data_IF_544422929283
#
_entry.id   IF_544422929283
#
_cell.length_a   1.000
_cell.length_b   1.000
_cell.length_c   1.000
_cell.angle_alpha   90.00
_cell.angle_beta   90.00
_cell.angle_gamma   90.00
#
_symmetry.space_group_name_H-M   'P 1'
#
loop_
_entity.id
_entity.type
_entity.pdbx_description
1 polymer ?
#
# COMPACT_ATOMS: atom_id res chain seq x y z
N UNK A 1 -17.29 18.86 0.73
CA UNK A 1 -15.97 18.78 -0.50
C UNK A 1 -16.13 19.70 -1.42
N UNK A 2 -15.12 20.59 -1.56
CA UNK A 2 -14.94 22.04 -2.09
C UNK A 2 -15.03 21.71 -3.71
N UNK A 3 -15.45 22.26 -4.38
CA UNK A 3 -14.97 21.83 -5.86
C UNK A 3 -13.71 21.83 -6.43
N UNK A 4 -12.65 22.86 -6.32
CA UNK A 4 -11.46 23.11 -6.51
C UNK A 4 -10.48 21.89 -5.87
N UNK A 5 -11.36 20.68 -4.80
CA UNK A 5 -10.44 19.72 -3.91
C UNK A 5 -11.02 18.47 -4.93
N UNK A 6 -11.99 18.88 -5.82
CA UNK A 6 -12.69 17.48 -6.70
C UNK A 6 -11.60 17.62 -8.02
N UNK A 7 -11.26 18.80 -8.54
CA UNK A 7 -10.52 18.89 -9.54
C UNK A 7 -9.09 18.46 -9.66
N UNK A 8 -8.89 18.50 -8.18
CA UNK A 8 -7.24 18.44 -8.24
C UNK A 8 -7.27 16.78 -8.18
N UNK A 9 -8.00 16.21 -7.38
CA UNK A 9 -8.06 14.64 -7.30
C UNK A 9 -8.62 14.00 -8.72
N UNK A 10 -8.72 14.45 -9.22
CA UNK A 10 -8.90 14.17 -10.82
C UNK A 10 -8.16 14.20 -11.46
N UNK A 11 -7.23 15.16 -11.20
CA UNK A 11 -6.03 15.26 -12.08
C UNK A 11 -4.35 14.16 -11.73
N UNK A 12 -4.59 14.29 -10.41
CA UNK A 12 -3.81 13.46 -9.21
C UNK A 12 -3.87 11.73 -10.12
N UNK A 13 -5.33 11.68 -10.14
CA UNK A 13 -5.41 9.87 -10.28
C UNK A 13 -5.52 10.07 -11.70
N UNK A 14 -5.39 10.83 -13.00
CA UNK A 14 -4.85 10.74 -14.05
C UNK A 14 -3.47 10.73 -13.85
N UNK A 15 -2.13 11.40 -13.49
CA UNK A 15 -1.09 10.54 -13.10
C UNK A 15 -0.76 9.45 -12.71
N UNK A 16 -1.48 8.95 -11.40
CA UNK A 16 -1.72 8.15 -11.28
C UNK A 16 -1.99 7.04 -12.22
N UNK A 17 -2.65 6.37 -12.81
CA UNK A 17 -3.20 6.20 -14.04
C UNK A 17 -2.26 6.21 -15.19
N UNK A 18 -1.54 7.22 -15.70
CA UNK A 18 -0.35 7.09 -16.84
C UNK A 18 0.82 6.23 -16.35
N UNK A 19 0.76 6.53 -14.91
CA UNK A 19 2.09 5.77 -14.32
C UNK A 19 2.06 4.19 -14.66
N UNK A 20 0.63 3.88 -13.98
CA UNK A 20 -0.08 2.38 -14.04
C UNK A 20 -0.06 1.76 -15.68
N UNK A 21 -0.24 2.85 -16.44
CA UNK A 21 0.13 2.15 -17.71
C UNK A 21 1.28 2.15 -18.10
N UNK A 22 2.68 2.31 -17.23
CA UNK A 22 4.26 2.30 -17.71
C UNK A 22 4.50 0.89 -17.32
N UNK A 23 3.87 0.38 -15.98
CA UNK A 23 3.89 -0.39 -14.56
C UNK A 23 3.33 -2.16 -15.58
N UNK A 24 2.03 -1.63 -16.11
CA UNK A 24 1.65 -2.29 -16.80
C UNK A 24 2.15 -2.96 -18.36
N UNK A 25 2.79 -2.05 -18.68
CA UNK A 25 3.54 -2.13 -20.08
C UNK A 25 5.22 -3.25 -19.35
N UNK A 26 5.59 -2.60 -18.52
CA UNK A 26 6.89 -3.41 -18.31
C UNK A 26 5.93 -4.58 -17.90
N UNK A 27 5.40 -4.69 -17.23
CA UNK A 27 4.89 -6.57 -16.91
C UNK A 27 4.59 -7.20 -17.52
N UNK A 28 4.09 -6.70 -19.06
CA UNK A 28 3.82 -7.31 -20.47
C UNK A 28 4.64 -7.75 -21.10
N UNK A 29 5.49 -6.70 -21.25
CA UNK A 29 6.19 -6.89 -22.63
C UNK A 29 7.79 -6.66 -22.07
N UNK A 30 8.04 -7.22 -20.76
CA UNK A 30 9.72 -7.38 -20.10
C UNK A 30 10.33 -5.88 -20.34
N UNK A 31 11.31 -6.07 -18.83
CA UNK A 31 12.40 -4.93 -18.40
C UNK A 31 13.32 -4.99 -19.15
N UNK A 32 13.88 -4.75 -20.01
CA UNK A 32 15.30 -5.26 -20.89
C UNK A 32 16.06 -4.84 -19.69
N UNK A 33 16.57 -4.79 -18.43
CA UNK A 33 17.64 -4.66 -17.33
C UNK A 33 17.09 -5.98 -16.88
N UNK A 34 16.12 -6.41 -16.63
CA UNK A 34 15.94 -7.84 -15.53
C UNK A 34 15.72 -9.40 -16.73
N UNK A 35 16.51 -10.01 -15.83
CA UNK A 35 16.57 -11.58 -16.55
C UNK A 35 15.47 -12.28 -16.58
N UNK A 36 15.24 -13.63 -16.94
CA UNK A 36 13.68 -14.00 -17.27
C UNK A 36 13.04 -14.76 -15.63
N UNK A 37 14.14 -14.64 -14.67
CA UNK A 37 13.50 -14.78 -13.41
C UNK A 37 13.00 -14.20 -12.63
N UNK A 38 13.75 -13.03 -12.62
CA UNK A 38 13.52 -11.77 -11.92
C UNK A 38 12.19 -10.76 -12.90
N UNK A 39 12.01 -11.19 -14.02
CA UNK A 39 10.48 -10.70 -14.20
C UNK A 39 9.42 -11.66 -14.16
N UNK A 40 10.03 -12.68 -13.59
CA UNK A 40 8.96 -13.77 -13.73
C UNK A 40 8.35 -13.47 -12.01
N UNK A 41 9.34 -13.11 -10.97
CA UNK A 41 9.62 -12.95 -9.74
C UNK A 41 8.36 -11.54 -9.68
N UNK A 42 9.28 -10.63 -10.78
CA UNK A 42 8.30 -9.04 -10.58
C UNK A 42 7.19 -9.41 -10.95
N UNK A 43 6.27 -10.23 -11.90
CA UNK A 43 5.01 -10.46 -12.37
C UNK A 43 4.36 -11.28 -11.45
N UNK A 44 4.92 -12.37 -10.78
CA UNK A 44 4.02 -12.74 -9.72
C UNK A 44 3.79 -11.75 -8.41
N UNK A 45 4.69 -10.90 -7.89
CA UNK A 45 3.93 -9.98 -7.27
C UNK A 45 3.04 -8.89 -7.84
N UNK A 46 2.55 -8.99 -8.83
CA UNK A 46 1.46 -8.16 -9.21
C UNK A 46 0.29 -9.13 -10.25
N UNK A 47 -0.31 -9.81 -9.45
CA UNK A 47 -1.32 -10.97 -9.74
C UNK A 47 -2.60 -10.92 -10.12
N UNK A 48 -2.75 -9.48 -9.91
CA UNK A 48 -4.58 -8.93 -9.74
C UNK A 48 -4.34 -8.10 -11.31
N UNK A 49 -2.47 -7.52 -11.65
CA UNK A 49 -2.48 -6.94 -13.25
C UNK A 49 -2.29 -7.98 -14.27
N UNK A 50 -1.75 -9.05 -13.69
CA UNK A 50 -1.49 -10.03 -14.86
C UNK A 50 -2.75 -10.54 -15.15
N UNK A 51 -3.58 -11.28 -14.59
CA UNK A 51 -5.15 -12.09 -14.43
C UNK A 51 -5.84 -11.42 -15.37
N UNK A 52 -6.06 -10.85 -15.91
CA UNK A 52 -7.15 -9.80 -16.72
C UNK A 52 -8.93 -10.60 -17.05
N UNK A 53 -8.31 -11.54 -16.78
CA UNK A 53 -9.69 -12.95 -16.74
C UNK A 53 -10.40 -12.52 -14.83
N UNK A 54 -9.99 -12.64 -14.46
CA UNK A 54 -10.18 -12.85 -13.08
C UNK A 54 -10.23 -11.17 -12.57
N UNK A 55 -9.21 -10.37 -12.88
CA UNK A 55 -9.52 -9.04 -12.48
C UNK A 55 -9.62 -7.96 -13.71
N UNK A 56 -10.41 -7.22 -13.85
CA UNK A 56 -10.90 -6.35 -14.82
C UNK A 56 -9.56 -5.21 -15.19
N UNK A 57 -8.75 -5.26 -16.19
CA UNK A 57 -7.64 -4.14 -16.15
C UNK A 57 -8.19 -2.54 -15.52
N UNK A 58 -9.47 -2.14 -16.03
CA UNK A 58 -10.21 -0.69 -15.99
C UNK A 58 -10.32 -0.58 -14.17
N UNK A 59 -10.77 -1.82 -13.78
CA UNK A 59 -11.07 -1.79 -12.37
C UNK A 59 -9.52 -1.60 -11.62
N UNK A 60 -8.64 -2.52 -11.83
CA UNK A 60 -7.30 -2.87 -11.17
C UNK A 60 -6.69 -0.98 -11.43
N UNK A 61 -6.66 -0.74 -12.72
CA UNK A 61 -6.26 0.59 -12.70
C UNK A 61 -6.98 1.74 -12.12
N UNK A 62 -8.70 1.68 -11.83
CA UNK A 62 -8.89 2.97 -11.17
C UNK A 62 -8.62 2.48 -9.86
N UNK A 63 -8.40 1.58 -9.24
CA UNK A 63 -8.36 1.29 -7.50
C UNK A 63 -6.91 1.70 -7.44
N UNK A 64 -5.73 1.12 -8.55
CA UNK A 64 -4.41 1.75 -8.15
C UNK A 64 -4.78 3.55 -8.19
N UNK A 65 -5.38 4.04 -9.19
CA UNK A 65 -5.59 5.26 -9.27
C UNK A 65 -5.63 6.22 -8.25
N UNK A 66 -6.57 5.42 -7.27
CA UNK A 66 -7.84 6.11 -6.97
C UNK A 66 -6.17 5.88 -5.02
N UNK A 67 -5.85 5.16 -5.22
CA UNK A 67 -5.01 5.50 -3.96
C UNK A 67 -3.96 5.79 -3.70
N UNK A 68 -3.63 5.90 -4.94
CA UNK A 68 -1.86 6.41 -5.19
C UNK A 68 -2.14 8.24 -5.41
N UNK A 69 -3.93 8.55 -5.68
CA UNK A 69 -3.80 10.17 -5.56
C UNK A 69 -3.76 10.96 -4.74
N UNK A 70 -3.76 10.48 -3.62
CA UNK A 70 -3.00 11.07 -2.37
C UNK A 70 -1.64 11.29 -2.09
N UNK A 71 -0.82 10.24 -2.33
CA UNK A 71 1.11 10.57 -2.17
C UNK A 71 1.04 11.53 -3.26
N UNK A 72 0.26 11.65 -4.46
CA UNK A 72 0.57 11.94 -5.85
C UNK A 72 0.25 14.02 -5.55
N UNK A 73 -0.38 14.12 -4.58
CA UNK A 73 -0.88 15.39 -3.96
C UNK A 73 -0.36 16.16 -2.78
N UNK A 74 0.29 14.92 -2.06
CA UNK A 74 1.22 15.58 -0.81
C UNK A 74 2.64 15.77 -1.98
N UNK A 75 2.84 15.17 -2.77
CA UNK A 75 4.11 15.43 -3.31
C UNK A 75 4.39 16.71 -4.45
N UNK A 76 2.98 16.52 -5.12
CA UNK A 76 2.87 18.32 -5.96
C UNK A 76 2.91 19.57 -4.86
N UNK A 77 1.95 18.99 -4.08
CA UNK A 77 1.84 20.25 -3.00
C UNK A 77 2.88 20.76 -2.19
N UNK A 78 4.12 19.84 -2.40
CA UNK A 78 5.59 20.02 -1.81
C UNK A 78 6.34 20.53 -2.43
N UNK A 79 6.99 22.00 -1.26
CA UNK A 79 8.43 22.24 -2.66
C UNK A 79 10.08 21.60 -2.12
N UNK A 80 10.29 20.81 -3.01
CA UNK A 80 11.64 19.97 -2.65
C UNK A 80 10.92 18.75 -1.84
N UNK A 81 10.22 17.87 -2.09
CA UNK A 81 9.59 16.53 -1.44
C UNK A 81 10.75 16.11 -1.51
N UNK A 82 10.89 15.28 0.47
CA UNK A 82 11.87 14.36 0.56
C UNK A 82 10.67 13.29 1.18
N UNK A 83 10.87 12.20 0.04
CA UNK A 83 9.67 11.01 0.36
C UNK A 83 10.52 9.77 1.45
N UNK A 84 9.73 8.91 2.09
CA UNK A 84 10.22 7.85 2.29
C UNK A 84 9.15 6.95 2.13
N UNK A 85 9.93 5.48 1.23
CA UNK A 85 8.68 4.75 0.76
C UNK A 85 9.49 3.41 1.93
N UNK A 86 8.57 3.20 2.62
CA UNK A 86 8.84 2.46 3.54
C UNK A 86 8.28 0.66 3.11
N UNK A 87 8.94 -0.32 2.62
CA UNK A 87 8.21 -1.22 2.92
C UNK A 87 8.11 -1.12 1.23
N UNK A 88 9.10 -0.88 0.64
CA UNK A 88 8.91 -0.40 -1.03
C UNK A 88 8.95 -1.52 -2.34
N UNK A 89 9.20 -2.85 -1.68
CA UNK A 89 9.53 -4.18 -2.37
C UNK A 89 9.99 -3.66 -3.77
N UNK A 90 9.50 -3.71 -4.86
CA UNK A 90 10.31 -4.02 -6.26
C UNK A 90 10.24 -2.31 -6.37
N UNK A 91 9.80 -1.42 -5.87
CA UNK A 91 9.86 0.00 -5.93
C UNK A 91 9.45 0.66 -7.11
N UNK A 92 8.11 0.42 -7.54
CA UNK A 92 6.89 0.77 -8.10
C UNK A 92 6.08 1.97 -7.92
N UNK A 93 6.07 2.51 -6.49
CA UNK A 93 5.65 3.58 -5.56
C UNK A 93 6.61 4.82 -5.34
N UNK A 94 8.12 4.04 -5.72
CA UNK A 94 8.64 4.81 -5.57
C UNK A 94 9.34 6.06 -6.83
N UNK A 95 9.46 4.86 -7.79
CA UNK A 95 9.25 5.53 -9.31
C UNK A 95 8.64 6.24 -9.75
N UNK A 96 7.07 6.24 -9.27
CA UNK A 96 5.82 7.65 -9.00
C UNK A 96 6.22 8.30 -8.60
N UNK A 97 6.80 8.26 -7.41
CA UNK A 97 6.99 9.74 -6.68
C UNK A 97 8.49 10.25 -7.37
N UNK A 98 9.34 9.63 -7.34
CA UNK A 98 10.69 10.42 -8.10
C UNK A 98 10.52 10.69 -9.18
N UNK A 99 9.64 10.22 -10.18
CA UNK A 99 8.95 10.82 -11.88
C UNK A 99 8.50 11.98 -11.67
N UNK A 100 7.93 12.46 -10.41
CA UNK A 100 7.01 13.32 -9.61
C UNK A 100 8.11 14.05 -9.03
N UNK A 101 9.35 14.25 -9.08
CA UNK A 101 10.32 15.12 -8.51
C UNK A 101 10.70 15.19 -6.96
N UNK A 102 10.44 14.12 -6.43
CA UNK A 102 10.55 13.43 -4.54
C UNK A 102 11.83 13.16 -5.00
N UNK A 103 12.45 13.45 -3.92
CA UNK A 103 13.76 12.81 -3.51
C UNK A 103 13.30 11.34 -2.55
N UNK A 104 13.42 9.90 -2.95
CA UNK A 104 12.98 8.92 -2.48
C UNK A 104 14.06 8.21 -1.72
N UNK A 105 13.74 7.94 -0.09
CA UNK A 105 14.50 6.80 0.13
C UNK A 105 13.43 6.06 0.01
N UNK A 106 13.75 4.87 -0.29
CA UNK A 106 13.02 3.32 -0.33
C UNK A 106 13.87 2.56 0.41
N UNK A 107 13.10 1.44 1.12
CA UNK A 107 13.61 0.82 1.70
C UNK A 107 12.93 -0.39 2.45
N UNK A 108 13.44 -1.71 2.18
CA UNK A 108 12.68 -3.01 1.99
C UNK A 108 13.33 -4.09 2.87
N UNK A 109 13.22 -4.78 3.17
CA UNK A 109 14.13 -6.09 4.09
C UNK A 109 14.20 -7.02 3.34
N UNK A 110 13.70 -7.25 2.50
CA UNK A 110 14.42 -8.30 1.02
C UNK A 110 14.97 -7.88 0.01
N UNK A 111 16.23 -8.38 0.66
CA UNK A 111 17.76 -7.88 -0.47
C UNK A 111 17.52 -7.85 -1.78
N UNK A 112 16.73 -8.75 -2.06
CA UNK A 112 15.97 -9.20 -3.32
C UNK A 112 15.27 -8.25 -4.30
N UNK A 113 14.29 -8.26 -3.35
CA UNK A 113 13.24 -7.38 -4.01
C UNK A 113 14.22 -5.49 -4.96
N UNK A 114 15.18 -5.32 -3.30
CA UNK A 114 15.75 -3.94 -3.61
C UNK A 114 16.51 -4.19 -4.31
N UNK A 115 17.47 -5.79 -4.82
CA UNK A 115 18.35 -5.53 -6.45
C UNK A 115 17.17 -5.62 -7.72
N UNK A 116 16.07 -6.15 -7.34
CA UNK A 116 15.34 -5.94 -8.82
C UNK A 116 15.05 -4.78 -8.90
N UNK A 117 14.71 -3.73 -7.47
CA UNK A 117 14.24 -2.30 -7.86
C UNK A 117 15.40 -1.88 -8.26
N UNK A 118 16.59 -1.83 -8.21
CA UNK A 118 17.49 -1.13 -8.56
C UNK A 118 17.70 -1.13 -10.36
N UNK A 119 17.76 -2.32 -10.48
CA UNK A 119 17.69 -2.90 -11.85
C UNK A 119 16.76 -2.44 -12.89
N UNK A 120 15.80 -2.29 -11.80
CA UNK A 120 14.51 -1.20 -12.99
C UNK A 120 14.69 -0.19 -13.15
N UNK A 121 15.24 0.90 -12.13
CA UNK A 121 15.37 1.98 -12.41
C UNK A 121 16.05 2.98 -13.62
N UNK A 122 16.79 2.51 -14.43
CA UNK A 122 17.32 2.75 -15.89
C UNK A 122 15.89 2.54 -16.67
N UNK A 123 15.19 1.57 -16.56
CA UNK A 123 13.93 1.43 -17.59
C UNK A 123 13.07 2.69 -17.37
N UNK A 124 12.80 3.15 -15.89
CA UNK A 124 11.83 4.05 -15.41
C UNK A 124 12.37 5.41 -16.02
N UNK A 125 13.86 5.85 -16.02
CA UNK A 125 14.50 6.86 -16.36
C UNK A 125 14.40 7.13 -17.76
N UNK A 126 14.62 6.06 -18.47
CA UNK A 126 14.53 5.81 -20.27
C UNK A 126 12.84 6.61 -20.55
N UNK A 127 11.64 5.31 -19.72
CA UNK A 127 10.83 6.28 -20.05
C UNK A 127 9.86 7.59 -19.57
N UNK A 128 10.54 8.24 -18.61
CA UNK A 128 10.46 9.62 -18.13
C UNK A 128 11.34 10.19 -19.03
N UNK A 129 12.15 9.96 -19.41
CA UNK A 129 13.45 10.80 -20.37
C UNK A 129 14.21 11.66 -18.99
N UNK A 130 13.91 11.43 -17.66
CA UNK A 130 15.04 12.32 -16.55
C UNK A 130 15.44 11.05 -15.54
N UNK A 131 16.66 11.50 -15.21
CA UNK A 131 16.94 10.73 -13.62
C UNK A 131 16.23 11.03 -12.47
N UNK A 132 15.99 9.66 -12.24
CA UNK A 132 15.16 9.52 -10.71
C UNK A 132 16.07 9.77 -9.72
N UNK A 133 15.41 10.53 -8.62
CA UNK A 133 15.98 10.74 -7.19
C UNK A 133 15.59 9.89 -6.44
N UNK A 134 15.93 8.59 -6.52
CA UNK A 134 15.62 7.92 -5.76
C UNK A 134 16.91 6.88 -5.39
N UNK A 135 16.79 6.11 -3.72
CA UNK A 135 17.94 5.16 -3.12
C UNK A 135 17.13 4.20 -2.49
N UNK A 136 17.86 2.94 -2.85
CA UNK A 136 16.78 2.06 -2.05
C UNK A 136 18.21 1.36 -0.71
N UNK A 137 17.18 0.57 -0.13
CA UNK A 137 18.39 0.13 0.69
C UNK A 137 17.58 -1.14 1.57
N UNK A 138 18.27 -1.86 1.64
CA UNK A 138 18.04 -3.11 2.95
C UNK A 138 17.98 -3.03 4.02
N UNK A 139 16.63 -3.00 4.65
CA UNK A 139 16.74 -3.11 6.08
C UNK A 139 15.58 -2.96 6.69
N UNK A 140 15.65 -3.70 8.13
CA UNK A 140 14.35 -3.70 9.09
C UNK A 140 13.41 -2.57 9.01
N UNK A 141 12.38 -2.49 8.90
CA UNK A 141 11.77 -1.65 9.28
C UNK A 141 11.28 -1.15 11.07
N UNK A 142 11.52 -2.58 11.76
CA UNK A 142 11.12 -2.87 13.44
C UNK A 142 12.61 -1.82 13.90
N UNK A 143 13.90 -1.48 12.90
CA UNK A 143 15.40 -1.54 13.88
C UNK A 143 15.47 0.07 13.11
N UNK A 144 15.10 0.18 11.51
CA UNK A 144 15.39 1.57 10.88
C UNK A 144 14.70 2.66 11.32
N UNK A 145 15.56 3.78 11.32
CA UNK A 145 15.57 5.13 11.83
C UNK A 145 15.70 5.78 10.39
N UNK A 146 15.32 6.70 10.25
CA UNK A 146 15.76 7.45 9.00
C UNK A 146 16.33 8.63 8.75
N UNK A 147 17.53 8.71 8.27
CA UNK A 147 18.53 9.53 8.53
C UNK A 147 18.28 10.78 8.33
N UNK A 148 17.55 11.05 7.30
CA UNK A 148 17.09 12.38 7.25
C UNK A 148 16.24 12.90 7.67
N UNK A 149 15.79 13.99 8.47
CA UNK A 149 15.00 14.84 9.17
C UNK A 149 14.08 15.70 8.12
N UNK A 150 12.84 15.87 8.43
CA UNK A 150 11.93 16.51 7.21
C UNK A 150 11.58 16.11 5.96
N UNK A 151 11.44 14.86 6.43
CA UNK A 151 10.22 13.99 5.67
C UNK A 151 8.92 14.82 5.56
N UNK A 152 8.58 14.96 3.88
CA UNK A 152 7.39 15.87 3.48
C UNK A 152 6.37 14.22 3.26
N UNK A 153 7.04 13.17 2.70
CA UNK A 153 5.87 12.41 2.86
C UNK A 153 6.29 10.92 3.19
N UNK A 154 5.74 9.92 4.40
CA UNK A 154 6.25 8.58 4.32
C UNK A 154 4.92 8.18 3.70
N UNK A 155 4.85 6.85 2.75
CA UNK A 155 4.26 6.13 1.83
C UNK A 155 4.83 4.39 2.81
N UNK A 156 3.44 4.14 3.22
CA UNK A 156 3.08 2.65 3.49
C UNK A 156 2.16 2.45 3.16
N UNK A 157 2.58 1.08 2.20
CA UNK A 157 1.72 0.25 1.20
C UNK A 157 1.64 -1.21 1.94
N UNK A 158 0.64 -1.44 2.66
CA UNK A 158 0.54 -3.24 3.23
C UNK A 158 1.68 -3.42 3.72
N UNK A 159 2.27 -2.67 4.60
CA UNK A 159 3.42 -2.93 5.64
C UNK A 159 3.33 -2.81 6.92
N UNK A 160 2.66 -1.88 7.69
CA UNK A 160 2.61 -1.32 8.46
C UNK A 160 1.98 -2.74 9.25
N UNK A 161 0.76 -3.55 8.98
CA UNK A 161 0.99 -4.46 9.26
C UNK A 161 1.84 -5.52 9.68
N UNK A 162 3.27 -5.89 9.45
CA UNK A 162 4.01 -6.94 9.45
C UNK A 162 4.78 -6.05 10.21
N UNK A 163 5.41 -4.55 10.88
CA UNK A 163 5.79 -4.21 11.59
C UNK A 163 5.56 -4.56 12.85
N UNK A 164 6.46 -5.04 13.56
CA UNK A 164 6.26 -5.57 15.01
C UNK A 164 5.92 -4.65 16.06
N UNK A 165 6.93 -3.46 15.88
CA UNK A 165 6.61 -3.03 16.91
C UNK A 165 5.91 -1.21 16.48
N UNK A 166 4.61 -1.23 15.73
CA UNK A 166 4.30 -0.39 15.36
C UNK A 166 4.30 1.11 16.28
N UNK A 167 4.13 1.02 17.50
CA UNK A 167 4.40 2.41 18.09
C UNK A 167 5.49 2.97 17.59
N UNK A 168 6.59 2.09 18.46
CA UNK A 168 7.94 2.74 18.45
C UNK A 168 8.46 3.15 16.71
N UNK A 169 7.72 2.29 15.67
CA UNK A 169 8.10 2.71 14.04
C UNK A 169 8.00 4.09 13.91
N UNK A 170 6.88 4.08 14.37
CA UNK A 170 5.66 5.74 13.65
C UNK A 170 6.16 6.63 14.67
N UNK A 171 6.31 6.58 16.19
CA UNK A 171 7.42 7.41 16.83
C UNK A 171 8.72 7.65 16.32
N UNK A 172 9.77 6.87 15.66
CA UNK A 172 10.63 7.16 14.74
C UNK A 172 10.35 7.81 13.34
N UNK A 173 9.27 7.91 13.05
CA UNK A 173 8.73 8.33 11.86
C UNK A 173 8.46 9.75 11.66
N UNK A 174 7.55 9.87 13.08
CA UNK A 174 6.95 11.24 13.08
C UNK A 174 8.18 11.86 13.64
N UNK A 175 9.14 11.88 14.38
CA UNK A 175 10.46 12.83 14.68
C UNK A 175 10.95 12.93 13.13
N UNK A 176 10.79 12.28 12.04
CA UNK A 176 11.47 12.61 10.74
C UNK A 176 10.90 13.47 10.34
N UNK A 177 9.57 13.23 10.21
CA UNK A 177 8.64 14.32 9.49
C UNK A 177 8.59 15.98 10.10
N UNK A 178 8.61 16.95 9.05
CA UNK A 178 8.87 18.13 9.03
C UNK A 178 7.17 18.53 9.63
N UNK A 179 7.41 19.37 9.96
CA UNK A 179 5.89 20.45 10.37
C UNK A 179 5.09 20.47 9.00
N UNK A 180 3.47 19.68 8.52
CA UNK A 180 2.70 19.81 7.57
C UNK A 180 3.35 18.92 6.76
N UNK A 181 4.26 17.71 7.31
CA UNK A 181 4.62 16.76 6.96
C UNK A 181 3.74 14.74 6.96
N UNK A 182 3.41 14.18 6.33
CA UNK A 182 2.47 13.30 6.23
C UNK A 182 3.07 12.00 5.92
N UNK A 183 1.99 11.31 6.64
CA UNK A 183 2.41 9.76 6.41
C UNK A 183 0.77 9.02 6.67
N UNK A 184 1.14 8.33 5.26
CA UNK A 184 -0.30 7.81 4.49
C UNK A 184 -0.08 6.25 4.53
N UNK A 185 -1.41 5.31 5.30
CA UNK A 185 -0.87 4.43 5.56
C UNK A 185 -1.77 3.81 4.41
N UNK A 186 -1.66 2.79 3.26
CA UNK A 186 -2.57 1.99 2.79
C UNK A 186 -2.49 0.45 3.24
N UNK A 187 -3.57 -0.02 3.46
CA UNK A 187 -3.89 -1.40 4.49
C UNK A 187 -5.03 -1.93 4.03
N UNK A 188 -5.52 -3.41 4.25
CA UNK A 188 -6.85 -4.11 4.16
C UNK A 188 -7.53 -3.58 5.33
N UNK A 189 -9.14 -3.34 5.02
CA UNK A 189 -9.87 -2.77 5.83
C UNK A 189 -10.44 -4.11 6.79
N UNK A 190 -10.42 -4.29 8.00
CA UNK A 190 -10.59 -5.00 8.90
C UNK A 190 -12.66 -4.74 8.96
N UNK A 191 -13.15 -3.98 8.60
CA UNK A 191 -14.51 -3.57 8.64
C UNK A 191 -15.38 -4.07 7.35
N UNK A 192 -14.57 -4.99 5.99
CA UNK A 192 -14.86 -4.86 4.88
C UNK A 192 -15.39 -6.49 4.65
N UNK A 193 -16.53 -7.02 4.72
CA UNK A 193 -16.57 -8.30 4.82
C UNK A 193 -16.66 -9.67 4.07
N UNK A 194 -15.67 -8.93 2.95
CA UNK A 194 -15.37 -10.17 1.75
C UNK A 194 -13.67 -10.32 2.24
N UNK A 195 -13.08 -9.17 2.37
CA UNK A 195 -11.70 -9.77 3.38
C UNK A 195 -12.17 -10.46 4.69
N UNK A 196 -12.27 -10.48 5.51
CA UNK A 196 -12.66 -10.96 6.75
C UNK A 196 -13.53 -12.47 6.20
N UNK A 197 -14.54 -12.68 5.28
CA UNK A 197 -14.73 -14.03 4.49
C UNK A 197 -13.40 -14.70 3.86
N UNK A 198 -12.94 -14.36 3.34
CA UNK A 198 -10.90 -14.74 2.61
C UNK A 198 -10.24 -14.99 3.98
N UNK A 199 -10.45 -14.30 5.01
CA UNK A 199 -9.11 -14.53 5.95
C UNK A 199 -9.70 -16.03 6.24
N UNK A 200 -10.95 -16.01 7.03
CA UNK A 200 -11.46 -17.28 7.33
C UNK A 200 -11.73 -18.07 6.50
N UNK A 201 -11.62 -18.44 5.01
CA UNK A 201 -11.72 -19.34 3.86
C UNK A 201 -10.01 -19.81 4.31
N UNK A 202 -9.12 -19.11 4.03
CA UNK A 202 -7.27 -19.57 4.27
C UNK A 202 -7.64 -20.26 5.36
N UNK A 203 -7.65 -19.77 6.70
CA UNK A 203 -7.78 -20.13 8.21
C UNK A 203 -8.47 -21.41 8.05
N UNK A 204 -9.69 -21.86 7.77
CA UNK A 204 -10.42 -22.86 7.87
C UNK A 204 -9.28 -24.06 7.16
N UNK A 205 -8.48 -23.38 5.61
CA UNK A 205 -7.70 -24.58 5.15
C UNK A 205 -6.47 -24.82 5.62
N UNK A 206 -5.91 -23.68 5.94
CA UNK A 206 -4.65 -23.79 7.06
C UNK A 206 -4.65 -24.63 8.65
N UNK A 207 -5.96 -24.97 9.41
CA UNK A 207 -6.75 -25.84 10.73
C UNK A 207 -6.53 -26.87 9.45
N UNK A 208 -7.26 -27.41 8.34
CA UNK A 208 -6.85 -29.02 8.02
C UNK A 208 -5.71 -29.09 7.71
N UNK A 209 -4.51 -28.39 7.16
CA UNK A 209 -3.41 -28.61 6.82
C UNK A 209 -2.20 -28.88 8.36
N UNK A 210 -2.75 -28.00 9.55
CA UNK A 210 -1.91 -28.34 10.71
C UNK A 210 -2.66 -28.33 11.55
N UNK A 211 -2.20 -29.11 12.67
CA UNK A 211 -3.01 -29.82 13.92
C UNK A 211 -2.70 -28.50 14.69
N UNK A 212 -1.73 -27.69 14.40
CA UNK A 212 -1.13 -26.79 15.85
C UNK A 212 -1.76 -25.53 16.10
N UNK A 213 -2.03 -25.73 14.49
CA UNK A 213 -3.29 -24.03 14.40
C UNK A 213 -4.64 -24.15 14.94
N UNK A 214 -5.20 -25.73 15.15
CA UNK A 214 -6.10 -25.54 15.44
C UNK A 214 -6.36 -25.35 17.47
N UNK A 215 -4.79 -25.28 18.07
CA UNK A 215 -5.44 -24.79 19.13
C UNK A 215 -5.13 -23.42 19.65
N UNK A 216 -4.96 -22.37 18.53
CA UNK A 216 -4.82 -21.27 18.91
C UNK A 216 -6.23 -19.95 18.56
N UNK A 217 -7.29 -20.95 18.53
CA UNK A 217 -8.21 -20.23 18.62
C UNK A 217 -9.36 -20.03 17.71
N UNK A 218 -10.87 -19.73 17.86
CA UNK A 218 -12.05 -19.60 17.49
C UNK A 218 -11.49 -18.20 16.58
N UNK A 219 -11.89 -18.17 15.41
CA UNK A 219 -11.70 -17.00 14.07
C UNK A 219 -12.70 -16.20 14.87
N UNK A 220 -13.98 -15.70 15.34
CA UNK A 220 -14.85 -14.92 16.55
C UNK A 220 -13.89 -14.48 17.81
N UNK A 221 -13.41 -15.56 18.30
CA UNK A 221 -12.87 -14.79 19.08
C UNK A 221 -11.71 -13.82 19.03
N UNK A 222 -10.62 -13.91 17.96
CA UNK A 222 -9.64 -12.96 17.19
C UNK A 222 -10.44 -11.84 16.57
N UNK A 223 -11.55 -12.08 16.07
CA UNK A 223 -12.32 -10.98 15.79
C UNK A 223 -12.47 -10.30 16.61
N UNK A 224 -13.27 -10.51 17.59
CA UNK A 224 -13.63 -9.88 19.13
C UNK A 224 -12.19 -9.04 19.60
N UNK A 225 -11.30 -9.84 19.82
CA UNK A 225 -9.82 -9.09 20.24
C UNK A 225 -9.72 -7.74 19.74
N UNK A 226 -10.47 -6.81 19.34
CA UNK A 226 -10.25 -5.94 18.46
C UNK A 226 -9.93 -4.82 19.57
N UNK A 227 -8.89 -5.25 20.54
CA UNK A 227 -8.16 -4.15 21.08
C UNK A 227 -7.96 -2.81 20.94
N UNK A 228 -6.55 -2.16 21.51
CA UNK A 228 -6.38 -0.63 20.87
C UNK A 228 -5.69 -0.73 19.44
N UNK A 229 -5.09 -2.17 19.58
CA UNK A 229 -4.08 -2.26 18.44
C UNK A 229 -4.28 -3.20 16.92
N UNK A 230 -5.48 -3.19 17.22
CA UNK A 230 -6.33 -3.81 15.84
C UNK A 230 -6.64 -5.59 15.97
N UNK A 231 -6.66 -6.02 14.97
CA UNK A 231 -6.87 -8.06 14.88
C UNK A 231 -5.44 -8.27 14.29
N UNK A 232 -4.74 -9.38 14.91
CA UNK A 232 -3.74 -9.58 14.92
C UNK A 232 -4.07 -11.35 13.94
N UNK A 233 -3.46 -11.48 13.01
CA UNK A 233 -3.60 -12.82 12.20
C UNK A 233 -1.79 -13.46 11.80
N UNK A 234 -2.11 -14.52 11.34
CA UNK A 234 -1.08 -15.25 10.98
C UNK A 234 -1.26 -15.43 9.48
N UNK A 235 -0.11 -15.22 9.13
CA UNK A 235 -0.04 -15.54 7.59
C UNK A 235 1.06 -16.77 7.18
N UNK A 236 1.04 -17.78 6.61
CA UNK A 236 1.80 -18.61 6.05
C UNK A 236 2.35 -18.18 4.58
N UNK A 237 3.66 -18.11 4.97
CA UNK A 237 4.75 -17.50 3.79
C UNK A 237 4.74 -18.75 2.90
N UNK A 238 5.99 -19.10 1.81
CA UNK A 238 5.95 -19.74 1.14
C UNK A 238 6.60 -20.81 1.49
N UNK A 239 7.60 -21.06 2.65
CA UNK A 239 7.63 -21.67 3.51
C UNK A 239 7.59 -22.29 4.56
N UNK A 240 6.13 -21.97 5.05
CA UNK A 240 5.48 -22.68 6.20
C UNK A 240 6.05 -21.95 7.52
N UNK A 241 6.56 -20.71 7.76
CA UNK A 241 6.25 -19.77 8.67
C UNK A 241 5.26 -19.08 8.97
N UNK A 242 5.02 -18.93 10.00
CA UNK A 242 3.75 -17.94 10.50
C UNK A 242 4.03 -16.55 10.50
N UNK A 243 3.35 -15.66 9.95
CA UNK A 243 3.97 -14.11 10.13
C UNK A 243 2.65 -13.79 11.24
N UNK A 244 3.22 -12.98 12.13
CA UNK A 244 2.37 -12.14 12.84
C UNK A 244 1.59 -10.86 12.23
N UNK A 245 0.69 -11.01 11.22
CA UNK A 245 0.12 -9.82 10.78
C UNK A 245 -1.23 -8.87 11.47
N UNK A 246 -0.75 -7.68 11.85
CA UNK A 246 -1.70 -7.07 12.38
C UNK A 246 -2.45 -5.87 11.61
N UNK A 247 -3.41 -6.44 11.42
CA UNK A 247 -4.55 -5.70 10.48
C UNK A 247 -5.34 -4.62 11.32
N UNK A 248 -5.29 -3.31 10.90
CA UNK A 248 -6.73 -2.11 11.16
C UNK A 248 -8.09 -1.83 10.77
N UNK A 249 -8.38 -1.51 11.61
CA UNK A 249 -9.96 -0.44 11.08
C UNK A 249 -9.08 0.31 10.92
N UNK A 250 -9.47 1.70 10.12
CA UNK A 250 -9.60 3.00 9.80
C UNK A 250 -9.21 3.95 11.37
N UNK A 251 -10.31 3.38 11.90
CA UNK A 251 -10.40 4.51 12.97
C UNK A 251 -9.49 3.77 14.58
N UNK A 252 -9.01 2.68 13.98
CA UNK A 252 -7.77 2.20 15.32
C UNK A 252 -6.54 2.40 14.81
N UNK A 253 -6.21 2.48 13.56
CA UNK A 253 -5.04 3.31 12.69
C UNK A 253 -5.36 4.60 12.90
N UNK A 254 -6.26 5.61 12.92
CA UNK A 254 -6.21 7.03 13.40
C UNK A 254 -6.04 7.50 14.69
N UNK A 255 -6.41 6.16 15.78
CA UNK A 255 -6.18 6.52 17.15
C UNK A 255 -4.48 6.12 16.82
N UNK A 256 -3.75 4.96 16.87
CA UNK A 256 -2.37 4.92 16.65
C UNK A 256 -1.85 6.09 16.34
N UNK A 257 -2.24 6.58 14.83
CA UNK A 257 -1.03 7.90 14.71
C UNK A 257 -1.47 8.90 15.95
N UNK A 258 -2.39 9.04 16.36
CA UNK A 258 -2.80 10.25 17.10
C UNK A 258 -1.60 10.03 18.86
N UNK A 259 -1.68 9.14 19.16
CA UNK A 259 -1.05 8.42 20.09
C UNK A 259 0.61 8.89 19.78
N UNK A 260 1.30 9.09 18.55
CA UNK A 260 2.40 9.15 18.42
C UNK A 260 2.51 10.88 18.05
N UNK A 261 1.21 11.51 18.01
CA UNK A 261 1.68 13.04 17.61
C UNK A 261 0.91 13.45 16.24
N UNK A 262 0.45 12.47 15.29
CA UNK A 262 0.00 12.81 14.08
C UNK A 262 -1.53 13.35 14.28
N UNK A 263 -1.95 14.31 13.32
CA UNK A 263 -3.16 14.78 13.34
C UNK A 263 -3.52 14.09 12.36
N UNK A 264 -4.50 12.49 12.37
CA UNK A 264 -5.32 11.93 10.98
C UNK A 264 -6.46 12.16 10.43
N UNK A 265 -6.56 12.76 9.36
CA UNK A 265 -7.58 13.14 8.10
C UNK A 265 -8.51 11.87 7.86
N UNK A 266 -9.50 12.06 7.11
CA UNK A 266 -10.78 11.05 7.08
C UNK A 266 -10.02 10.40 6.06
N UNK A 267 -9.92 9.10 5.77
CA UNK A 267 -9.85 7.77 5.51
C UNK A 267 -10.30 7.91 3.94
N UNK A 268 -9.02 7.46 3.18
CA UNK A 268 -9.81 7.32 1.27
C UNK A 268 -9.78 5.49 1.58
N UNK A 269 -10.85 5.11 0.67
CA UNK A 269 -11.31 3.51 0.84
C UNK A 269 -10.94 3.30 -0.66
N UNK A 270 -10.99 1.85 -0.85
CA UNK A 270 -11.04 1.26 -2.21
C UNK A 270 -11.56 -0.06 -2.18
N UNK A 271 -11.32 -0.80 -3.53
CA UNK A 271 -12.18 -1.95 -3.74
C UNK A 271 -13.54 -3.06 -3.22
N UNK A 272 -14.37 -2.39 -3.02
CA UNK A 272 -15.61 -2.12 -3.04
C UNK A 272 -16.40 -3.54 -3.93
N UNK A 273 -16.46 -3.50 -5.22
CA UNK A 273 -16.70 -4.56 -6.05
C UNK A 273 -15.74 -5.65 -5.96
N UNK A 274 -16.19 -6.84 -5.76
CA UNK A 274 -15.84 -8.41 -5.98
C UNK A 274 -15.59 -8.08 -7.62
N UNK A 275 -14.17 -8.38 -8.24
CA UNK A 275 -13.59 -8.10 -9.48
C UNK A 275 -14.28 -9.70 -10.19
N UNK A 276 -15.23 -10.27 -9.58
CA UNK A 276 -15.82 -11.66 -10.54
C UNK A 276 -17.29 -10.61 -10.81
N UNK A 277 -17.89 -9.83 -10.03
CA UNK A 277 -19.35 -9.35 -9.64
C UNK A 277 -19.16 -8.13 -10.63
N UNK A 278 -20.25 -8.36 -11.48
CA UNK A 278 -20.53 -6.92 -11.98
C UNK A 278 -19.32 -6.48 -13.11
N UNK A 279 -19.10 -7.20 -14.35
CA UNK A 279 -17.21 -6.68 -14.91
C UNK A 279 -17.72 -5.26 -15.75
N UNK A 280 -18.63 -5.39 -16.58
CA UNK A 280 -19.10 -3.95 -17.18
C UNK A 280 -19.76 -2.61 -16.47
N UNK A 281 -19.60 -3.09 -14.71
CA UNK A 281 -20.13 -1.11 -14.23
C UNK A 281 -19.08 -1.48 -13.29
N UNK A 282 -18.32 -2.30 -12.85
CA UNK A 282 -17.24 -2.79 -11.63
C UNK A 282 -16.88 -1.07 -11.24
N UNK A 283 -16.38 -0.44 -12.67
CA UNK A 283 -15.04 0.84 -12.46
C UNK A 283 -16.21 2.23 -11.88
N UNK A 284 -17.45 1.99 -12.46
CA UNK A 284 -18.56 2.70 -12.26
C UNK A 284 -18.68 2.85 -10.48
N UNK A 285 -19.37 1.47 -10.05
CA UNK A 285 -19.85 1.38 -8.98
C UNK A 285 -18.68 1.34 -7.91
N UNK A 286 -17.03 1.22 -8.39
CA UNK A 286 -15.86 1.95 -7.76
C UNK A 286 -16.04 2.89 -7.17
N UNK A 287 -16.21 3.85 -8.09
CA UNK A 287 -16.14 5.37 -8.74
C UNK A 287 -16.85 5.85 -7.19
N UNK A 288 -18.34 5.38 -7.24
CA UNK A 288 -19.76 5.67 -6.39
C UNK A 288 -19.55 5.54 -5.40
N UNK A 289 -19.01 4.19 -4.85
CA UNK A 289 -18.97 3.39 -3.50
C UNK A 289 -17.53 4.32 -2.70
N UNK A 290 -16.70 4.83 -3.20
CA UNK A 290 -15.27 5.78 -2.80
C UNK A 290 -15.71 6.85 -2.25
N UNK A 291 -16.78 7.45 -2.31
CA UNK A 291 -17.58 8.71 -2.66
C UNK A 291 -18.84 9.10 -1.95
N UNK A 292 -19.41 7.80 -1.63
CA UNK A 292 -20.72 7.84 -0.77
C UNK A 292 -20.19 7.67 1.01
N UNK A 293 -20.84 8.88 1.76
CA UNK A 293 -20.55 8.40 3.10
C UNK A 293 -21.16 7.49 3.45
N UNK A 294 -20.29 6.80 4.82
CA UNK A 294 -20.85 5.38 5.17
C UNK A 294 -21.05 4.31 4.09
N UNK A 295 -21.21 4.07 3.07
CA UNK A 295 -20.45 2.94 2.30
C UNK A 295 -19.11 2.77 2.03
N UNK A 296 -18.35 3.90 2.09
CA UNK A 296 -16.93 4.32 1.67
C UNK A 296 -16.40 3.26 2.80
N UNK A 297 -16.82 3.19 4.24
CA UNK A 297 -16.10 1.98 5.36
C UNK A 297 -16.10 0.67 4.79
N UNK A 298 -16.70 0.29 3.89
CA UNK A 298 -17.12 -1.03 3.45
C UNK A 298 -15.61 -1.43 2.53
N UNK A 299 -15.05 -0.61 1.60
CA UNK A 299 -14.37 -0.50 0.79
C UNK A 299 -12.69 -1.92 1.33
N UNK A 300 -12.78 -2.71 0.45
CA UNK A 300 -11.55 -3.47 0.63
C UNK A 300 -10.26 -3.04 1.90
N UNK A 301 -9.68 -2.13 1.25
CA UNK A 301 -8.47 -1.44 1.75
C UNK A 301 -8.96 0.31 2.06
N UNK A 302 -8.19 0.71 2.41
CA UNK A 302 -8.24 2.85 3.02
C UNK A 302 -7.27 3.05 2.56
N UNK A 303 -7.33 4.48 2.59
CA UNK A 303 -5.98 5.14 2.79
C UNK A 303 -5.84 5.70 4.04
N UNK A 304 -5.35 6.14 5.24
CA UNK A 304 -5.30 6.54 6.28
C UNK A 304 -4.12 7.87 6.28
N UNK A 305 -4.17 9.18 6.16
CA UNK A 305 -3.11 9.93 6.07
C UNK A 305 -3.20 10.39 7.59
N UNK A 306 -2.19 10.96 8.20
CA UNK A 306 -1.95 11.85 9.44
C UNK A 306 -0.90 12.81 8.94
N UNK A 307 -1.09 13.93 9.71
CA UNK A 307 -0.34 15.26 9.50
C UNK A 307 0.35 15.62 10.63
N UNK A 308 1.29 15.99 10.39
CA UNK A 308 2.42 16.84 11.73
C UNK A 308 2.24 17.93 12.11
#
# INVERSE_FOLDING_TARGET
>A
MNVLFREQIDNTEKIAHAFYTHLRAELANGNPYLDKEEQARLRSHYPFMMDSNRYPPELVSTIYAYRRAYPVQAILDSKNPLVFDAGSGYGSDSFLFAALGGKVVAVDVSAEQVEIAEKRKPYYEEVFRRSLEVTFRVADLDEYTPERKNLSLTWLSSVLAIVRNQDAFLDRIYKATRAGGKVMVVDFNLLNPFFLWNEWRRRRQALRESREFAREGDFWAMVQRRGRKGARFYARDGEGVFDDVQFFTPATLARLLRSVGFQPFTPGFSGFTPPFLFRGVSKHLERVFCRVPGLNNLGRAYVVTGEK
#
